data_IF_484565285037
#
_entry.id   IF_484565285037
#
_cell.length_a   1.000
_cell.length_b   1.000
_cell.length_c   1.000
_cell.angle_alpha   90.00
_cell.angle_beta   90.00
_cell.angle_gamma   90.00
#
_symmetry.space_group_name_H-M   'P 1'
#
loop_
_entity.id
_entity.type
_entity.pdbx_description
1 polymer ?
#
# COMPACT_ATOMS: atom_id res chain seq x y z
N UNK A 1 21.71 22.24 12.48
CA UNK A 1 23.28 22.13 12.39
C UNK A 1 23.10 20.28 11.99
N UNK A 2 23.90 19.51 12.59
CA UNK A 2 24.21 18.03 12.15
C UNK A 2 23.75 17.49 13.47
N UNK A 3 23.56 17.82 14.60
CA UNK A 3 23.02 17.16 15.46
C UNK A 3 21.50 17.07 15.32
N UNK A 4 21.30 19.00 15.03
CA UNK A 4 19.42 18.70 14.29
C UNK A 4 18.76 18.03 13.42
N UNK A 5 19.46 17.73 11.92
CA UNK A 5 19.05 17.16 11.20
C UNK A 5 19.17 15.25 11.31
N UNK A 6 20.62 15.02 12.33
CA UNK A 6 20.33 13.86 12.88
C UNK A 6 19.36 13.29 13.57
N UNK A 7 18.64 14.38 14.50
CA UNK A 7 17.58 14.29 15.75
C UNK A 7 15.96 14.31 15.00
N UNK A 8 16.33 14.88 13.80
CA UNK A 8 15.07 15.10 12.36
C UNK A 8 14.38 13.74 11.98
N UNK A 9 15.82 13.01 11.12
CA UNK A 9 15.73 11.78 10.92
C UNK A 9 15.48 10.53 12.18
N UNK A 10 15.87 10.66 13.00
CA UNK A 10 15.51 9.87 14.00
C UNK A 10 14.24 9.29 14.11
N UNK A 11 13.62 11.09 14.43
CA UNK A 11 11.82 11.08 14.98
C UNK A 11 11.54 10.35 13.50
N UNK A 12 11.68 10.85 12.68
CA UNK A 12 11.08 10.35 11.42
C UNK A 12 11.37 8.92 11.27
N UNK A 13 12.12 8.42 11.21
CA UNK A 13 12.45 6.88 10.96
C UNK A 13 11.46 5.98 12.25
N UNK A 14 11.36 6.42 13.76
CA UNK A 14 10.61 6.03 14.48
C UNK A 14 9.38 6.29 14.29
N UNK A 15 8.58 7.22 13.65
CA UNK A 15 7.19 7.48 12.79
C UNK A 15 7.13 6.49 12.20
N UNK A 16 8.00 5.87 11.21
CA UNK A 16 7.31 5.39 10.24
C UNK A 16 7.82 4.02 10.52
N UNK A 17 8.46 3.35 11.80
CA UNK A 17 8.57 2.03 12.16
C UNK A 17 7.29 1.52 13.37
N UNK A 18 7.12 0.53 12.92
CA UNK A 18 6.05 0.11 13.62
C UNK A 18 6.51 -0.38 15.00
N UNK A 19 5.55 -0.19 16.21
CA UNK A 19 5.48 -0.22 17.81
C UNK A 19 6.15 -1.67 17.83
N UNK A 20 6.64 -2.29 18.84
CA UNK A 20 6.52 -4.42 18.92
C UNK A 20 5.41 -4.30 19.26
N UNK A 21 4.32 -3.96 20.18
CA UNK A 21 3.32 -4.07 20.38
C UNK A 21 1.87 -3.80 19.46
N UNK A 22 2.79 -3.11 18.29
CA UNK A 22 1.46 -2.13 17.49
C UNK A 22 1.58 -3.40 16.31
N UNK A 23 -0.32 -3.25 16.16
CA UNK A 23 -0.33 -4.21 15.07
C UNK A 23 -0.37 -3.52 13.92
N UNK A 24 -0.42 -3.45 12.56
CA UNK A 24 -0.40 -3.41 11.20
C UNK A 24 -1.20 -1.98 10.91
N UNK A 25 -2.24 -2.20 11.43
CA UNK A 25 -3.24 -1.84 11.58
C UNK A 25 -3.32 -0.02 12.93
N UNK A 26 -2.97 -0.62 13.58
CA UNK A 26 -2.86 0.21 14.80
C UNK A 26 -1.51 1.26 14.10
N UNK A 27 -0.50 0.94 13.59
CA UNK A 27 0.46 1.24 13.13
C UNK A 27 0.02 2.40 12.05
N UNK A 28 -1.12 2.21 11.14
CA UNK A 28 -1.18 2.32 9.76
C UNK A 28 -2.18 4.22 10.16
N UNK A 29 -2.85 3.41 11.35
CA UNK A 29 -4.01 4.37 11.68
C UNK A 29 -3.12 5.83 12.35
N UNK A 30 -1.77 5.17 13.44
CA UNK A 30 -1.17 6.34 13.84
C UNK A 30 -0.74 7.48 12.71
N UNK A 31 0.13 7.09 12.03
CA UNK A 31 0.74 7.35 10.94
C UNK A 31 -0.22 8.30 10.25
N UNK A 32 -2.22 7.88 9.94
CA UNK A 32 -2.82 8.95 9.21
C UNK A 32 -3.35 9.61 10.00
N UNK A 33 -3.26 9.39 11.58
CA UNK A 33 -3.57 10.59 13.15
C UNK A 33 -2.43 11.20 13.15
N UNK A 34 -1.55 10.75 13.41
CA UNK A 34 -0.92 11.92 14.02
C UNK A 34 0.57 11.69 13.68
N UNK A 35 0.66 11.45 12.39
CA UNK A 35 2.03 11.18 11.37
C UNK A 35 2.53 12.74 10.76
N UNK A 36 3.94 13.30 10.63
CA UNK A 36 4.23 14.28 9.86
C UNK A 36 3.48 14.03 8.86
N UNK A 37 3.66 15.34 7.87
CA UNK A 37 3.78 15.23 6.33
C UNK A 37 4.79 14.45 5.73
N UNK A 38 5.78 14.13 6.29
CA UNK A 38 7.05 13.41 6.00
C UNK A 38 6.83 12.05 5.75
N UNK A 39 6.25 11.77 7.24
CA UNK A 39 5.99 10.56 7.63
C UNK A 39 4.99 10.04 6.63
N UNK A 40 4.20 10.46 6.24
CA UNK A 40 2.99 9.99 5.70
C UNK A 40 3.28 9.99 4.13
N UNK A 41 4.03 10.50 3.28
CA UNK A 41 4.80 10.90 2.02
C UNK A 41 5.30 9.72 2.19
N UNK A 42 6.44 9.16 2.91
CA UNK A 42 7.36 8.55 3.32
C UNK A 42 6.45 6.62 2.79
N UNK A 43 5.20 7.05 3.61
CA UNK A 43 4.59 5.87 3.68
C UNK A 43 3.70 5.61 2.26
N UNK A 44 3.27 6.61 1.86
CA UNK A 44 2.31 6.86 0.76
C UNK A 44 3.74 6.22 -0.15
N UNK A 45 4.82 6.39 -0.64
CA UNK A 45 5.68 6.29 -1.82
C UNK A 45 5.71 4.70 -1.31
N UNK A 46 5.93 4.61 -0.11
CA UNK A 46 6.69 2.81 0.22
C UNK A 46 5.18 1.59 -0.64
N UNK A 47 4.10 2.46 -0.38
CA UNK A 47 2.46 1.66 -0.50
C UNK A 47 2.66 1.66 -1.60
N UNK A 48 3.59 2.95 -2.80
CA UNK A 48 2.84 2.84 -4.11
C UNK A 48 3.95 1.51 -4.95
N UNK A 49 4.99 1.89 -4.45
CA UNK A 49 6.23 0.60 -4.43
C UNK A 49 5.43 -0.88 -4.45
N UNK A 50 4.78 -0.90 -2.83
CA UNK A 50 4.63 -2.48 -3.03
C UNK A 50 3.29 -2.68 -3.34
N UNK A 51 2.73 -1.31 -4.18
CA UNK A 51 0.97 -1.91 -4.87
C UNK A 51 1.92 -2.78 -6.13
N UNK A 52 2.76 -1.88 -6.89
CA UNK A 52 3.25 -2.11 -8.31
C UNK A 52 3.68 -3.53 -8.15
N UNK A 53 4.85 -4.12 -7.32
CA UNK A 53 5.49 -5.50 -7.19
C UNK A 53 4.03 -6.58 -6.76
N UNK A 54 2.67 -5.87 -6.36
CA UNK A 54 1.67 -6.82 -6.16
C UNK A 54 0.97 -7.58 -7.43
N UNK A 55 1.66 -6.92 -8.78
CA UNK A 55 1.73 -7.79 -9.91
C UNK A 55 2.58 -9.27 -9.87
N UNK A 56 3.14 -9.17 -9.01
CA UNK A 56 3.98 -10.41 -8.82
C UNK A 56 3.77 -11.60 -8.19
N UNK A 57 2.54 -11.40 -6.99
CA UNK A 57 1.86 -12.02 -5.85
C UNK A 57 0.94 -12.39 -6.50
N UNK A 58 0.62 -14.22 -6.04
CA UNK A 58 -0.22 -15.23 -6.51
C UNK A 58 -1.12 -15.24 -5.68
N UNK A 59 -1.44 -14.79 -4.50
CA UNK A 59 -2.25 -15.21 -3.75
C UNK A 59 -3.41 -13.75 -4.20
N UNK A 60 -4.72 -14.13 -4.57
CA UNK A 60 -5.93 -13.07 -4.63
C UNK A 60 -6.44 -12.72 -3.18
N UNK A 61 -6.48 -13.65 -2.29
CA UNK A 61 -6.99 -12.99 -0.73
C UNK A 61 -5.80 -12.18 -0.63
N UNK A 62 -4.64 -12.39 -0.32
CA UNK A 62 -3.83 -11.49 -0.40
C UNK A 62 -3.90 -9.45 -1.29
N UNK A 63 -3.92 -10.13 -2.06
CA UNK A 63 -4.17 -8.73 -3.21
C UNK A 63 -5.16 -7.84 -2.85
N UNK A 64 -6.15 -9.23 -2.44
CA UNK A 64 -7.46 -8.24 -2.05
C UNK A 64 -7.63 -7.34 -0.44
N UNK A 65 -6.67 -8.10 0.22
CA UNK A 65 -6.81 -7.61 1.21
C UNK A 65 -5.68 -6.20 1.32
N UNK A 66 -5.14 -6.11 0.78
CA UNK A 66 -3.74 -5.23 0.19
C UNK A 66 -4.42 -3.98 -0.20
N UNK A 67 -5.42 -4.39 -0.87
CA UNK A 67 -6.07 -3.05 -1.49
C UNK A 67 -6.59 -2.39 -0.82
N UNK A 68 -7.73 -3.13 0.15
CA UNK A 68 -8.77 -2.55 0.88
C UNK A 68 -7.63 -2.09 2.42
N UNK A 69 -6.82 -2.84 2.67
CA UNK A 69 -6.29 -1.65 3.79
C UNK A 69 -5.45 -0.29 3.10
N UNK A 70 -5.20 -0.43 1.81
CA UNK A 70 -4.65 0.84 1.26
C UNK A 70 -5.78 1.71 0.74
N UNK A 71 -6.90 1.14 0.36
CA UNK A 71 -7.98 2.44 0.82
C UNK A 71 -8.41 2.69 1.67
N UNK A 72 -8.14 2.19 2.68
CA UNK A 72 -8.84 2.48 4.23
C UNK A 72 -7.79 3.77 4.71
N UNK A 73 -6.69 3.49 4.44
CA UNK A 73 -5.11 3.94 5.37
C UNK A 73 -4.63 5.26 4.32
N UNK A 74 -4.60 4.27 3.76
CA UNK A 74 -3.41 5.50 2.64
C UNK A 74 -3.95 6.39 1.49
N UNK A 75 -5.10 6.09 1.15
CA UNK A 75 -6.18 7.23 0.69
C UNK A 75 -6.56 8.65 1.28
N UNK A 76 -6.39 7.80 2.32
CA UNK A 76 -6.83 9.39 3.21
C UNK A 76 -5.49 10.01 3.41
N UNK A 77 -4.40 9.51 3.79
CA UNK A 77 -3.10 10.10 4.07
C UNK A 77 -2.74 10.86 2.81
N UNK A 78 -2.84 9.82 1.93
CA UNK A 78 -2.28 10.43 0.48
C UNK A 78 -3.06 11.75 -0.02
N UNK A 79 -4.20 11.81 -0.08
CA UNK A 79 -5.18 13.10 -0.17
C UNK A 79 -4.72 13.94 0.81
N UNK A 80 -4.28 14.04 2.04
CA UNK A 80 -4.24 15.37 2.75
C UNK A 80 -2.34 15.97 1.69
N UNK A 81 -1.89 14.83 1.90
CA UNK A 81 -0.47 15.34 1.45
C UNK A 81 -0.07 15.58 0.00
N UNK A 82 -0.27 14.99 -1.08
CA UNK A 82 -0.11 15.00 -2.14
C UNK A 82 -1.14 14.47 -3.50
N UNK A 83 -1.81 15.30 -4.14
CA UNK A 83 -2.67 15.03 -5.04
C UNK A 83 -2.30 13.60 -5.77
N UNK A 84 -0.92 13.79 -6.36
CA UNK A 84 -0.71 12.52 -6.93
C UNK A 84 -0.40 11.94 -6.66
N UNK A 85 0.28 11.55 -5.63
CA UNK A 85 -0.30 10.35 -5.12
C UNK A 85 -1.52 9.76 -4.90
N UNK A 86 -2.34 10.20 -4.31
CA UNK A 86 -3.96 9.65 -3.92
C UNK A 86 -4.24 9.06 -5.62
N UNK A 87 -4.25 10.08 -6.47
CA UNK A 87 -4.36 9.90 -7.88
C UNK A 87 -3.46 7.76 -7.89
N UNK A 88 -2.58 8.35 -8.07
CA UNK A 88 -1.40 7.21 -8.46
C UNK A 88 -2.31 5.72 -7.69
N UNK A 89 -2.50 5.78 -6.15
CA UNK A 89 -3.07 5.22 -5.25
C UNK A 89 -4.30 4.05 -5.72
N UNK A 90 -5.17 5.38 -6.47
CA UNK A 90 -6.54 4.67 -6.61
C UNK A 90 -6.26 4.09 -8.07
N UNK A 91 -5.80 4.61 -9.05
CA UNK A 91 -5.22 3.66 -10.39
C UNK A 91 -4.67 1.86 -9.96
N UNK A 92 -3.81 2.29 -9.09
CA UNK A 92 -3.11 0.81 -8.16
C UNK A 92 -4.15 -0.05 -7.84
N UNK A 93 -5.18 0.87 -7.37
CA UNK A 93 -6.25 -0.11 -6.63
C UNK A 93 -7.17 -0.54 -7.55
N UNK A 94 -7.88 0.24 -8.22
CA UNK A 94 -8.60 -0.05 -9.37
C UNK A 94 -7.71 -1.11 -10.69
N UNK A 95 -6.67 -0.87 -10.72
CA UNK A 95 -6.29 -1.90 -11.61
C UNK A 95 -6.03 -2.87 -11.14
N UNK A 96 -5.59 -3.43 -9.88
CA UNK A 96 -5.39 -4.85 -8.95
C UNK A 96 -6.62 -5.46 -8.87
N UNK A 97 -7.68 -4.60 -8.65
CA UNK A 97 -9.07 -5.39 -8.13
C UNK A 97 -10.12 -5.87 -9.69
N UNK A 98 -9.59 -5.07 -10.43
CA UNK A 98 -9.59 -4.85 -11.78
C UNK A 98 -9.73 -6.67 -12.65
N UNK A 99 -8.44 -6.58 -12.35
CA UNK A 99 -7.04 -8.17 -12.50
C UNK A 99 -8.52 -9.30 -11.62
N UNK A 100 -8.41 -8.90 -10.68
CA UNK A 100 -8.96 -10.30 -9.85
C UNK A 100 -10.42 -10.20 -10.31
N UNK A 101 -11.12 -9.48 -10.29
CA UNK A 101 -12.83 -9.46 -10.68
C UNK A 101 -12.59 -10.32 -12.50
N UNK A 102 -11.88 -9.83 -13.03
CA UNK A 102 -11.53 -10.24 -14.17
C UNK A 102 -11.05 -11.69 -14.12
N UNK A 103 -10.78 -12.12 -13.40
CA UNK A 103 -10.01 -13.36 -13.28
C UNK A 103 -8.69 -13.72 -13.03
N UNK A 104 -8.30 -12.60 -13.51
CA UNK A 104 -6.95 -13.10 -14.47
C UNK A 104 -6.13 -14.12 -13.15
N UNK A 105 -6.13 -14.10 -12.12
CA UNK A 105 -4.74 -14.78 -11.42
C UNK A 105 -5.51 -16.26 -11.60
N UNK A 106 -6.86 -16.00 -11.86
CA UNK A 106 -7.59 -17.67 -11.90
C UNK A 106 -7.14 -17.74 -13.17
N UNK A 107 -7.73 -17.06 -14.48
CA UNK A 107 -7.44 -17.48 -15.23
C UNK A 107 -6.13 -18.13 -16.12
N UNK A 108 -5.18 -17.51 -15.71
CA UNK A 108 -4.05 -18.07 -15.90
C UNK A 108 -3.81 -19.92 -15.52
N UNK A 109 -4.48 -20.44 -14.83
CA UNK A 109 -4.16 -21.56 -14.38
C UNK A 109 -5.90 -22.02 -14.96
N UNK A 110 -6.76 -21.66 -15.60
CA UNK A 110 -7.51 -22.58 -16.25
C UNK A 110 -7.46 -22.13 -17.60
N UNK A 111 -6.88 -21.61 -18.18
CA UNK A 111 -6.06 -21.70 -19.11
C UNK A 111 -5.69 -22.68 -19.72
N UNK A 112 -5.01 -23.14 -18.98
CA UNK A 112 -4.15 -24.44 -19.35
C UNK A 112 -4.84 -25.56 -18.68
N UNK A 113 -6.04 -25.19 -18.09
CA UNK A 113 -6.90 -26.59 -18.08
C UNK A 113 -8.01 -26.83 -19.00
N UNK A 114 -8.26 -25.36 -19.15
CA UNK A 114 -9.97 -25.35 -19.85
C UNK A 114 -9.96 -25.33 -21.13
N UNK A 115 -8.65 -24.66 -21.92
CA UNK A 115 -8.63 -25.15 -23.22
C UNK A 115 -9.07 -26.14 -23.53
N UNK A 116 -9.00 -26.65 -22.75
CA UNK A 116 -9.33 -27.34 -22.86
C UNK A 116 -10.64 -27.80 -22.66
N UNK A 117 -11.13 -27.12 -22.25
CA UNK A 117 -11.92 -26.36 -22.33
C UNK A 117 -12.56 -26.02 -22.73
N UNK A 118 -12.45 -26.03 -23.32
CA UNK A 118 -12.64 -25.75 -23.84
C UNK A 118 -12.60 -26.15 -23.35
#
# INVERSE_FOLDING_TARGET
>A
NADDEGEEVLNLVLEVTRGENETKKEFLQRILDKGSQKAKILKCADRISNMISLGYVTDPHFIERYCDETEFFLLPMALEIDFNMYHELINLIMTRRRYLEDGGYFDNRHKESDSDKK
#
